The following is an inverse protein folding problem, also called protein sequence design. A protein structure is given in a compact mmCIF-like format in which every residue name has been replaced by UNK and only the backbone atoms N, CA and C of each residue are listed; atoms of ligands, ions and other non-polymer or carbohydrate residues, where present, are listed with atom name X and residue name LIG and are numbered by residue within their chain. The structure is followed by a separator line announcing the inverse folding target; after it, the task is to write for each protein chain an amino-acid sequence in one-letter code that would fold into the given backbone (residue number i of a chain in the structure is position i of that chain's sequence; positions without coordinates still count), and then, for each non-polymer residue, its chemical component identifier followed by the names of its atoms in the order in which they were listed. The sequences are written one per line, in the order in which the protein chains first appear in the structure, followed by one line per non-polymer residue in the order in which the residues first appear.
data_IF_456723322763
#
_entry.id   IF_456723322763
#
_cell.length_a   1.000
_cell.length_b   1.000
_cell.length_c   1.000
_cell.angle_alpha   90.00
_cell.angle_beta   90.00
_cell.angle_gamma   90.00
#
_symmetry.space_group_name_H-M   'P 1'
#
loop_
_entity.id
_entity.type
_entity.pdbx_description
1 polymer ?
#
# COMPACT_ATOMS: atom_id res chain seq x y z
N UNK A 1 11.57 22.92 -17.16
CA UNK A 1 11.28 21.67 -16.78
C UNK A 1 9.70 21.56 -16.04
N UNK A 2 8.89 20.75 -16.74
CA UNK A 2 7.56 20.80 -15.68
C UNK A 2 7.85 19.94 -14.28
N UNK A 3 7.43 20.90 -13.23
CA UNK A 3 7.22 20.52 -12.38
C UNK A 3 5.91 20.23 -11.57
N UNK A 4 5.89 19.40 -10.90
CA UNK A 4 4.49 18.77 -10.37
C UNK A 4 4.53 19.28 -8.78
N UNK A 5 4.14 20.60 -8.40
CA UNK A 5 4.09 21.40 -7.26
C UNK A 5 3.61 20.19 -5.92
N UNK A 6 2.28 19.93 -6.13
CA UNK A 6 0.93 19.25 -5.45
C UNK A 6 0.24 18.00 -6.12
N UNK A 7 -0.17 17.30 -6.22
CA UNK A 7 -0.97 15.93 -6.56
C UNK A 7 -1.96 15.54 -5.61
N UNK A 8 -3.21 15.53 -5.97
CA UNK A 8 -4.18 15.34 -5.30
C UNK A 8 -5.30 14.27 -5.83
N UNK A 9 -6.32 13.84 -5.04
CA UNK A 9 -7.37 12.66 -5.43
C UNK A 9 -8.62 12.91 -5.37
N UNK A 10 -9.74 12.99 -6.23
CA UNK A 10 -10.75 13.84 -5.77
C UNK A 10 -11.83 12.83 -5.33
N UNK A 11 -12.85 13.06 -4.99
CA UNK A 11 -14.07 11.85 -4.11
C UNK A 11 -14.15 10.77 -5.40
N UNK A 12 -14.13 10.94 -6.61
CA UNK A 12 -15.33 9.95 -7.64
C UNK A 12 -14.23 8.91 -8.10
N UNK A 13 -13.03 8.51 -6.91
CA UNK A 13 -12.18 7.26 -7.83
C UNK A 13 -12.81 6.09 -8.01
N UNK A 14 -12.33 5.10 -8.63
CA UNK A 14 -13.28 4.26 -8.87
C UNK A 14 -12.39 2.67 -8.49
N UNK A 15 -10.99 3.25 -8.12
CA UNK A 15 -10.09 1.91 -8.09
C UNK A 15 -9.57 1.09 -8.91
N UNK A 16 -9.41 1.80 -9.82
CA UNK A 16 -9.06 0.86 -11.35
C UNK A 16 -7.33 0.94 -11.52
N UNK A 17 -6.65 0.88 -10.54
CA UNK A 17 -5.56 0.81 -10.85
C UNK A 17 -4.48 1.53 -11.57
N UNK A 18 -5.13 2.27 -12.55
CA UNK A 18 -4.37 2.37 -13.64
C UNK A 18 -2.88 3.57 -12.78
N UNK A 19 -3.55 4.74 -12.01
CA UNK A 19 -2.28 5.46 -11.37
C UNK A 19 -1.23 4.75 -10.31
N UNK A 20 -1.29 3.72 -9.56
CA UNK A 20 -0.66 3.02 -9.17
C UNK A 20 0.05 1.58 -10.10
N UNK A 21 -0.07 1.15 -11.35
CA UNK A 21 0.34 0.48 -12.16
C UNK A 21 1.81 1.91 -13.11
N UNK A 22 0.86 2.71 -13.25
CA UNK A 22 2.04 3.64 -14.09
C UNK A 22 2.60 4.41 -12.87
N UNK A 23 2.53 4.68 -11.83
CA UNK A 23 3.79 5.58 -10.82
C UNK A 23 3.06 4.72 -9.47
N UNK A 24 3.85 3.96 -9.01
CA UNK A 24 3.50 3.00 -7.73
C UNK A 24 4.47 3.84 -6.83
N UNK A 25 5.34 4.81 -7.10
CA UNK A 25 6.05 5.57 -6.36
C UNK A 25 5.63 6.81 -5.47
N UNK A 26 4.32 7.18 -6.41
CA UNK A 26 3.83 8.29 -5.59
C UNK A 26 1.78 7.33 -5.43
N UNK A 27 1.36 6.53 -6.08
CA UNK A 27 -0.26 6.21 -5.83
C UNK A 27 0.30 4.63 -4.90
N UNK A 28 -0.61 4.45 -4.41
CA UNK A 28 -1.29 3.27 -3.68
C UNK A 28 -2.86 3.19 -3.72
N UNK A 29 -3.24 2.39 -4.45
CA UNK A 29 -4.80 2.25 -4.57
C UNK A 29 -4.88 1.04 -3.33
N UNK A 30 -6.39 1.26 -2.58
CA UNK A 30 -6.98 0.36 -1.68
C UNK A 30 -8.36 0.38 -1.97
N UNK A 31 -8.82 -0.47 -0.92
CA UNK A 31 -10.36 -0.70 -1.35
C UNK A 31 -11.52 0.05 -1.71
N UNK A 32 -11.26 1.46 -1.24
CA UNK A 32 -12.07 2.32 -0.98
C UNK A 32 -11.74 3.82 -2.25
N UNK A 33 -10.37 3.91 -1.92
CA UNK A 33 -9.97 4.93 -3.04
C UNK A 33 -8.28 4.93 -3.74
N UNK A 34 -7.89 5.65 -4.27
CA UNK A 34 -7.03 6.07 -4.77
C UNK A 34 -5.93 6.86 -3.41
N UNK A 35 -4.69 6.53 -3.05
CA UNK A 35 -4.30 6.99 -2.28
C UNK A 35 -2.65 7.84 -2.64
N UNK A 36 -2.39 8.83 -1.87
CA UNK A 36 -1.15 9.18 -2.50
C UNK A 36 -0.08 8.74 -1.15
N UNK A 37 1.07 8.87 -1.65
CA UNK A 37 2.31 7.92 -0.53
C UNK A 37 2.59 9.24 0.18
N UNK A 38 2.51 8.60 1.95
CA UNK A 38 3.34 9.65 2.80
C UNK A 38 4.89 10.15 2.43
N UNK A 39 5.93 9.81 1.90
CA UNK A 39 7.13 9.60 1.61
C UNK A 39 7.11 10.86 0.15
N UNK A 40 6.02 10.93 0.00
CA UNK A 40 6.36 11.79 -1.42
C UNK A 40 5.50 13.31 -1.16
N UNK A 41 5.36 13.13 0.10
CA UNK A 41 4.63 14.45 0.78
C UNK A 41 5.19 15.32 1.74
N UNK A 42 5.25 16.44 1.51
CA UNK A 42 5.61 17.16 2.98
C UNK A 42 5.05 17.05 4.48
N UNK A 43 3.56 16.76 4.41
CA UNK A 43 3.27 16.30 5.59
C UNK A 43 3.28 15.26 6.42
N UNK A 44 3.79 14.38 5.42
CA UNK A 44 4.25 13.06 5.55
C UNK A 44 2.44 11.94 5.56
N UNK A 45 1.81 12.57 5.21
CA UNK A 45 -0.13 11.63 5.41
C UNK A 45 -0.43 10.74 4.64
N UNK A 46 -0.25 9.88 4.19
CA UNK A 46 -0.99 8.71 3.35
C UNK A 46 -2.74 8.71 3.40
N UNK A 47 -2.88 9.86 2.52
CA UNK A 47 -4.61 9.87 1.83
C UNK A 47 -4.49 10.63 0.80
N UNK A 48 -5.56 10.69 0.43
CA UNK A 48 -6.04 11.43 -0.90
C UNK A 48 -5.06 12.82 -1.06
N UNK A 49 -4.49 13.40 -0.48
CA UNK A 49 -4.10 14.65 -0.53
C UNK A 49 -4.92 16.13 -0.70
N UNK A 50 -6.22 15.41 -0.68
CA UNK A 50 -7.55 16.80 -0.84
C UNK A 50 -6.72 18.22 -0.09
N UNK A 51 -6.08 18.46 0.88
CA UNK A 51 -5.41 18.95 1.61
C UNK A 51 -4.45 19.95 0.82
N UNK A 52 -4.15 19.19 0.20
CA UNK A 52 -3.11 20.34 -1.08
C UNK A 52 -1.75 20.26 -0.78
N UNK A 53 -1.12 19.34 -0.07
CA UNK A 53 -0.12 19.29 0.49
C UNK A 53 1.17 19.29 -0.64
N UNK A 54 2.04 19.64 -0.27
CA UNK A 54 3.59 19.81 -1.31
C UNK A 54 4.50 18.77 -1.91
N UNK A 55 4.75 18.58 -2.79
CA UNK A 55 5.59 17.14 -3.08
C UNK A 55 7.07 17.31 -2.24
N UNK A 56 7.78 16.64 -1.82
CA UNK A 56 9.12 16.45 -1.12
C UNK A 56 10.04 16.79 -2.09
N UNK A 57 10.82 17.25 -1.87
CA UNK A 57 12.16 17.89 -2.88
C UNK A 57 12.05 18.16 -3.92
N UNK A 58 13.00 17.17 -4.77
CA UNK A 58 12.89 17.00 -6.43
C UNK A 58 11.75 16.01 -6.39
N UNK A 59 11.24 15.45 -5.86
CA UNK A 59 10.41 14.41 -6.51
C UNK A 59 9.22 14.69 -7.31
N UNK A 60 8.93 15.42 -7.39
CA UNK A 60 7.81 16.52 -8.15
C UNK A 60 8.27 16.90 -9.78
N UNK A 61 9.52 16.79 -9.72
CA UNK A 61 10.20 16.63 -10.94
C UNK A 61 11.01 15.28 -11.38
N UNK A 62 11.10 14.60 -10.35
CA UNK A 62 11.30 13.06 -11.00
C UNK A 62 10.55 12.18 -10.95
N UNK A 63 9.34 12.88 -10.69
CA UNK A 63 8.16 11.95 -11.44
C UNK A 63 7.13 12.47 -11.73
N UNK A 64 7.45 13.60 -12.26
CA UNK A 64 6.00 14.65 -12.79
C UNK A 64 5.68 14.21 -14.02
N UNK A 65 6.34 13.53 -14.97
CA UNK A 65 5.97 12.66 -16.10
C UNK A 65 4.95 11.58 -15.83
N UNK A 66 5.36 11.09 -15.19
CA UNK A 66 4.57 9.97 -14.24
C UNK A 66 3.25 10.05 -13.94
N UNK A 67 3.04 11.04 -13.30
CA UNK A 67 1.95 11.89 -12.40
C UNK A 67 1.11 11.97 -13.74
N UNK A 68 1.71 12.91 -14.58
CA UNK A 68 0.86 13.34 -16.00
C UNK A 68 0.27 12.39 -16.36
N UNK A 69 1.18 11.13 -16.84
CA UNK A 69 0.86 9.93 -17.41
C UNK A 69 -0.39 9.25 -16.51
N UNK A 70 -0.28 9.12 -15.40
CA UNK A 70 -1.27 8.17 -14.75
C UNK A 70 -2.75 9.63 -14.48
N UNK A 71 -2.43 10.80 -14.67
CA UNK A 71 -3.50 11.50 -14.17
C UNK A 71 -4.55 11.43 -15.90
N UNK A 72 -3.84 11.53 -17.00
CA UNK A 72 -4.92 10.98 -18.44
C UNK A 72 -5.03 9.28 -18.27
N UNK A 73 -4.34 8.91 -18.00
CA UNK A 73 -4.85 7.22 -17.67
C UNK A 73 -5.80 7.09 -16.65
N UNK A 74 -6.15 8.46 -16.02
CA UNK A 74 -7.74 8.07 -15.25
C UNK A 74 -9.25 8.35 -15.92
N UNK A 75 -9.54 6.78 -15.82
CA UNK A 75 -10.87 6.80 -16.70
C UNK A 75 -12.27 7.78 -16.10
N UNK A 76 -12.00 8.13 -14.99
CA UNK A 76 -12.96 9.42 -14.30
C UNK A 76 -12.14 11.17 -14.19
N UNK A 77 -10.87 10.91 -14.21
CA UNK A 77 -9.93 12.16 -14.20
C UNK A 77 -9.72 12.82 -12.79
N UNK A 78 -10.37 11.79 -11.78
CA UNK A 78 -10.09 12.44 -10.27
C UNK A 78 -8.54 12.95 -10.05
N UNK A 79 -7.10 12.62 -10.65
CA UNK A 79 -6.38 12.80 -10.38
C UNK A 79 -5.82 14.54 -10.97
N UNK A 80 -5.94 15.04 -9.99
CA UNK A 80 -5.30 16.40 -10.26
C UNK A 80 -4.09 17.20 -9.30
N UNK A 81 -3.53 18.16 -10.60
CA UNK A 81 -2.28 18.35 -10.08
C UNK A 81 -1.80 19.75 -10.30
N UNK A 82 -1.11 20.64 -9.77
CA UNK A 82 -0.43 21.91 -9.82
C UNK A 82 0.84 21.76 -10.57
N UNK A 83 0.98 22.56 -11.30
CA UNK A 83 2.35 22.07 -12.28
C UNK A 83 2.93 23.81 -11.50
N UNK A 84 4.21 23.83 -11.40
CA UNK A 84 5.24 24.92 -11.50
C UNK A 84 5.91 25.53 -12.45
N UNK A 85 5.85 26.36 -13.49
CA UNK A 85 6.98 26.29 -14.41
C UNK A 85 7.71 27.32 -14.35
N UNK A 86 9.51 26.70 -13.86
CA UNK A 86 10.74 27.89 -13.78
C UNK A 86 10.36 29.47 -13.32
N UNK A 87 11.15 29.25 -12.23
CA UNK A 87 11.50 30.45 -11.48
C UNK A 87 11.20 31.16 -9.86
N UNK A 88 10.65 30.46 -8.97
CA UNK A 88 10.12 30.20 -7.86
C UNK A 88 11.62 29.27 -6.97
N UNK A 89 12.49 30.12 -6.20
CA UNK A 89 13.03 29.33 -5.46
C UNK A 89 12.21 28.93 -4.33
N UNK A 90 11.95 27.19 -4.37
CA UNK A 90 11.87 26.66 -2.98
C UNK A 90 13.12 27.29 -2.12
N UNK A 91 13.06 27.84 -1.02
CA UNK A 91 14.08 28.02 -0.11
C UNK A 91 14.31 26.89 0.82
N UNK A 92 15.40 26.10 0.23
CA UNK A 92 16.16 25.34 0.74
C UNK A 92 16.49 25.94 2.05
N UNK A 93 16.01 24.70 3.37
CA UNK A 93 16.84 25.72 4.63
C UNK A 93 17.35 23.68 5.20
N UNK A 94 18.47 23.11 4.52
CA UNK A 94 19.08 21.98 5.30
C UNK A 94 19.41 22.40 5.90
N UNK A 95 19.50 21.82 7.07
CA UNK A 95 19.98 21.21 8.33
C UNK A 95 20.48 19.71 8.27
N UNK A 96 22.32 19.70 8.47
CA UNK A 96 22.70 18.44 7.58
C UNK A 96 22.72 17.81 8.66
N UNK A 97 22.89 16.30 7.73
CA UNK A 97 22.97 15.03 8.33
C UNK A 97 23.76 14.48 9.73
N UNK A 98 23.21 13.89 10.79
CA UNK A 98 24.33 12.86 11.63
C UNK A 98 23.44 11.51 10.82
N UNK A 99 24.43 10.77 10.46
CA UNK A 99 24.27 9.48 10.79
C UNK A 99 24.40 8.75 12.22
N UNK A 100 23.13 7.82 12.43
CA UNK A 100 23.38 7.13 13.49
C UNK A 100 22.74 5.35 12.97
N UNK A 101 23.57 4.53 13.44
CA UNK A 101 23.39 2.92 13.13
C UNK A 101 22.32 2.31 13.72
N UNK A 102 21.56 1.37 12.98
CA UNK A 102 20.38 0.27 13.59
C UNK A 102 20.49 0.45 15.23
N UNK A 103 19.51 0.59 16.01
CA UNK A 103 18.75 -0.57 16.98
C UNK A 103 17.04 -0.59 16.79
N UNK A 104 17.11 -1.55 17.59
CA UNK A 104 15.56 -2.25 17.31
C UNK A 104 14.45 -1.56 18.43
N UNK A 105 13.39 -1.67 18.20
CA UNK A 105 12.35 -0.87 18.83
C UNK A 105 11.82 -0.98 20.24
N UNK A 106 11.42 0.28 20.83
CA UNK A 106 10.19 -0.18 21.48
C UNK A 106 9.11 0.43 20.81
N UNK A 107 8.16 -0.67 20.66
CA UNK A 107 6.53 -0.41 21.01
C UNK A 107 6.15 0.77 21.87
N UNK A 108 5.69 2.06 21.32
CA UNK A 108 4.61 2.66 22.02
C UNK A 108 3.76 3.19 21.34
N UNK A 109 2.25 2.62 21.42
CA UNK A 109 1.01 3.63 22.30
C UNK A 109 0.62 4.07 20.83
N UNK A 110 -0.53 3.47 20.00
CA UNK A 110 -1.43 4.36 19.51
C UNK A 110 -2.45 4.35 20.39
N UNK A 111 -3.07 5.92 21.01
CA UNK A 111 -4.11 6.12 21.80
C UNK A 111 -4.77 5.44 21.59
N UNK A 112 -5.17 4.47 22.68
CA UNK A 112 -6.48 4.45 23.04
C UNK A 112 -7.91 5.41 23.13
N UNK A 113 -8.40 5.97 21.76
CA UNK A 113 -9.31 6.64 22.00
C UNK A 113 -11.02 6.44 21.05
N UNK A 114 -10.64 5.05 20.89
CA UNK A 114 -11.51 3.93 20.19
C UNK A 114 -12.68 4.05 20.90
N UNK A 115 -13.84 4.68 20.65
CA UNK A 115 -15.34 4.19 21.45
C UNK A 115 -15.46 2.69 21.72
N UNK A 116 -16.03 2.43 22.73
CA UNK A 116 -16.27 0.84 23.14
C UNK A 116 -16.89 -0.16 22.09
N UNK A 117 -17.98 0.85 21.01
CA UNK A 117 -17.78 -0.32 20.00
C UNK A 117 -16.39 -0.36 18.99
N UNK A 118 -15.43 0.26 18.85
CA UNK A 118 -14.29 0.14 17.84
C UNK A 118 -13.05 -1.15 18.56
N UNK A 119 -13.90 -0.60 20.19
CA UNK A 119 -12.53 -1.81 21.07
C UNK A 119 -13.10 -3.18 21.04
N UNK A 120 -14.57 -3.35 20.65
CA UNK A 120 -14.97 -4.46 20.39
C UNK A 120 -15.39 -5.19 19.37
N UNK A 121 -14.97 -3.99 18.47
CA UNK A 121 -14.77 -4.22 16.64
C UNK A 121 -13.36 -5.42 16.69
N UNK A 122 -12.49 -4.87 17.59
CA UNK A 122 -10.76 -4.67 17.73
C UNK A 122 -10.92 -6.06 18.72
N UNK A 123 -11.84 -6.76 19.40
CA UNK A 123 -11.89 -7.76 20.56
C UNK A 123 -12.23 -9.22 19.36
N UNK A 124 -11.15 -10.27 20.17
CA UNK A 124 -11.27 -11.63 19.44
C UNK A 124 -10.10 -12.17 19.19
N UNK A 125 -10.57 -13.46 18.73
CA UNK A 125 -9.26 -14.23 17.48
C UNK A 125 -8.91 -13.67 16.39
N UNK A 126 -7.55 -13.17 16.46
CA UNK A 126 -7.46 -12.46 15.35
C UNK A 126 -6.22 -13.08 14.42
N UNK A 127 -5.99 -14.42 14.69
CA UNK A 127 -5.55 -14.91 14.10
C UNK A 127 -5.94 -15.06 12.60
N UNK A 128 -4.90 -14.80 11.73
CA UNK A 128 -4.68 -14.83 9.95
C UNK A 128 -4.07 -16.22 9.49
N UNK A 129 -4.74 -17.26 8.91
CA UNK A 129 -3.96 -17.99 7.98
C UNK A 129 -3.53 -17.58 6.66
N UNK A 130 -2.62 -17.88 6.27
CA UNK A 130 -2.38 -17.20 4.52
C UNK A 130 -2.45 -18.29 4.34
N UNK A 131 -2.95 -18.87 3.31
CA UNK A 131 -2.18 -20.15 2.68
C UNK A 131 -1.90 -20.04 0.84
N UNK A 132 -0.51 -20.22 0.33
CA UNK A 132 -0.04 -19.81 -0.70
C UNK A 132 -0.08 -21.12 -1.61
N UNK A 133 -0.39 -20.90 -3.41
CA UNK A 133 -0.01 -21.71 -3.91
C UNK A 133 0.66 -20.97 -5.24
N UNK A 134 1.71 -21.49 -5.78
CA UNK A 134 2.83 -20.86 -6.21
C UNK A 134 3.79 -21.61 -7.33
N UNK A 135 3.82 -21.79 -8.36
CA UNK A 135 4.51 -22.69 -9.12
C UNK A 135 5.99 -21.42 -9.65
N UNK A 136 6.20 -20.19 -9.45
CA UNK A 136 7.08 -19.27 -9.81
C UNK A 136 7.83 -18.17 -8.79
N UNK A 137 7.09 -18.24 -8.09
CA UNK A 137 7.03 -18.00 -6.62
C UNK A 137 6.56 -16.56 -6.02
N UNK A 138 5.71 -16.21 -7.17
CA UNK A 138 5.08 -14.85 -7.20
C UNK A 138 3.72 -14.50 -6.32
N UNK A 139 2.82 -15.65 -5.84
CA UNK A 139 2.21 -15.63 -5.32
C UNK A 139 2.82 -15.88 -3.53
N UNK A 140 3.51 -16.71 -3.50
CA UNK A 140 4.38 -17.05 -2.13
C UNK A 140 4.74 -15.53 -1.70
N UNK A 141 5.58 -14.59 -2.49
CA UNK A 141 5.83 -13.39 -2.46
C UNK A 141 5.09 -12.43 -1.99
N UNK A 142 3.52 -12.43 -2.53
CA UNK A 142 2.26 -12.23 -2.55
C UNK A 142 1.90 -12.33 -1.07
N UNK A 143 2.29 -13.60 -0.25
CA UNK A 143 1.79 -13.86 0.75
C UNK A 143 2.51 -13.31 2.20
N UNK A 144 3.96 -13.49 1.58
CA UNK A 144 4.36 -12.91 2.83
C UNK A 144 4.75 -11.40 2.95
N UNK A 145 4.15 -10.53 2.04
CA UNK A 145 3.87 -8.84 1.97
C UNK A 145 2.73 -8.86 2.78
N UNK A 146 1.55 -9.55 2.45
CA UNK A 146 0.62 -9.60 3.08
C UNK A 146 0.53 -10.03 4.66
N UNK A 147 1.37 -10.98 5.06
CA UNK A 147 1.31 -11.19 6.55
C UNK A 147 2.25 -10.11 6.53
N UNK A 148 3.15 -9.21 6.17
CA UNK A 148 3.94 -8.36 6.73
C UNK A 148 2.52 -7.03 7.11
N UNK A 149 1.84 -6.51 6.21
CA UNK A 149 1.13 -6.19 6.27
C UNK A 149 -0.12 -6.27 7.27
N UNK A 150 -0.44 -7.41 7.14
CA UNK A 150 -1.73 -7.83 8.13
C UNK A 150 -1.23 -7.37 9.76
N UNK A 151 0.27 -7.24 10.08
CA UNK A 151 0.38 -6.84 11.41
C UNK A 151 0.03 -5.51 11.68
N UNK A 152 0.23 -4.74 10.73
CA UNK A 152 -0.18 -3.17 10.96
C UNK A 152 -1.65 -3.27 11.21
N UNK A 153 -2.81 -4.37 11.17
CA UNK A 153 -3.91 -4.25 11.32
C UNK A 153 -4.44 -4.85 12.51
N UNK A 154 -3.24 -5.34 13.29
CA UNK A 154 -3.54 -6.39 14.71
C UNK A 154 -3.56 -7.17 14.06
N UNK A 155 -3.81 -7.96 13.05
CA UNK A 155 -3.96 -9.14 12.62
C UNK A 155 -2.82 -10.17 12.94
N UNK A 156 -2.74 -11.58 13.29
CA UNK A 156 -1.47 -12.18 13.89
C UNK A 156 -1.65 -12.97 12.29
N UNK A 157 -0.40 -12.82 11.56
CA UNK A 157 -1.06 -13.88 10.61
C UNK A 157 0.03 -14.95 10.56
N UNK A 158 -0.14 -15.85 10.02
CA UNK A 158 0.60 -17.60 9.60
C UNK A 158 0.96 -17.54 8.21
N UNK A 159 1.61 -17.70 7.66
CA UNK A 159 1.94 -17.94 6.40
C UNK A 159 2.12 -19.62 6.11
N UNK A 160 1.33 -20.24 5.29
CA UNK A 160 1.15 -21.79 5.26
C UNK A 160 1.14 -22.23 3.78
N UNK A 161 2.26 -22.85 3.59
CA UNK A 161 2.37 -23.45 2.31
C UNK A 161 1.13 -24.42 1.83
N UNK A 162 0.59 -24.23 0.43
CA UNK A 162 -0.86 -24.92 0.87
C UNK A 162 -0.22 -26.72 0.03
N UNK A 163 1.43 -27.15 -0.21
CA UNK A 163 1.27 -28.89 -0.47
C UNK A 163 1.56 -29.00 1.23
N UNK A 164 1.07 -30.36 1.24
CA UNK A 164 1.25 -31.22 2.70
C UNK A 164 0.18 -30.76 3.73
N UNK A 165 -0.71 -29.24 3.38
CA UNK A 165 -1.76 -29.03 4.35
C UNK A 165 -2.79 -29.58 4.42
N UNK A 166 -3.45 -29.98 5.23
CA UNK A 166 -4.68 -31.25 5.17
C UNK A 166 -5.94 -29.95 5.34
N UNK A 167 -6.60 -30.53 4.54
CA UNK A 167 -7.92 -29.91 4.13
C UNK A 167 -9.02 -29.98 5.11
N UNK A 168 -9.09 -30.59 5.90
CA UNK A 168 -9.53 -31.16 7.25
C UNK A 168 -9.65 -30.20 8.51
N UNK A 169 -8.10 -29.50 8.41
CA UNK A 169 -8.23 -28.76 9.11
C UNK A 169 -7.97 -26.64 9.30
N UNK A 170 -8.51 -26.76 8.11
CA UNK A 170 -9.06 -25.69 7.37
C UNK A 170 -9.96 -24.83 8.57
N UNK A 171 -11.31 -25.88 9.18
CA UNK A 171 -12.30 -25.59 9.85
C UNK A 171 -11.94 -25.06 11.19
N UNK A 172 -10.30 -25.56 11.52
CA UNK A 172 -9.91 -24.62 12.83
C UNK A 172 -9.25 -23.61 12.80
N UNK A 173 -9.37 -22.83 11.32
CA UNK A 173 -8.66 -21.19 11.30
C UNK A 173 -9.95 -20.40 11.64
N UNK A 174 -10.25 -18.99 12.03
CA UNK A 174 -11.13 -18.36 12.17
C UNK A 174 -11.30 -17.67 11.25
N UNK A 175 -10.36 -17.65 10.23
CA UNK A 175 -9.55 -16.29 9.06
C UNK A 175 -8.94 -16.98 8.48
N UNK A 176 -9.24 -16.98 6.90
CA UNK A 176 -8.57 -17.75 6.31
C UNK A 176 -7.67 -16.93 5.07
N UNK A 177 -7.04 -16.41 4.54
CA UNK A 177 -6.59 -15.91 3.48
C UNK A 177 -5.84 -17.29 2.14
N UNK A 178 -6.56 -17.24 1.30
CA UNK A 178 -5.85 -17.93 0.41
C UNK A 178 -5.41 -17.38 -1.50
N UNK A 179 -4.32 -17.39 -1.65
CA UNK A 179 -3.46 -16.28 -2.91
C UNK A 179 -2.96 -17.95 -3.30
N UNK A 180 -3.28 -17.97 -4.63
CA UNK A 180 -2.91 -18.96 -5.37
C UNK A 180 -2.89 -18.68 -6.64
N UNK A 181 -2.11 -18.75 -7.53
CA UNK A 181 -1.76 -18.29 -9.31
C UNK A 181 -2.65 -19.58 -9.66
N UNK A 182 -2.72 -19.33 -11.28
CA UNK A 182 -3.47 -19.88 -12.13
C UNK A 182 -2.19 -20.43 -13.05
N UNK A 183 -2.23 -21.60 -13.44
CA UNK A 183 -1.46 -22.27 -14.87
C UNK A 183 -2.28 -22.55 -16.26
N UNK A 184 -1.46 -22.18 -17.50
CA UNK A 184 -2.32 -22.35 -17.99
C UNK A 184 -3.35 -22.59 -18.48
N UNK A 185 -4.48 -23.20 -18.79
CA UNK A 185 -5.68 -23.02 -19.27
C UNK A 185 -7.11 -22.41 -17.43
N UNK A 186 -5.44 -22.01 -16.71
CA UNK A 186 -6.78 -22.24 -15.35
C UNK A 186 -6.31 -23.79 -14.74
N UNK A 187 -5.45 -24.24 -14.78
CA UNK A 187 -5.20 -25.56 -13.71
C UNK A 187 -3.96 -24.99 -12.75
N UNK A 188 -4.28 -25.80 -11.25
CA UNK A 188 -3.84 -25.25 -9.98
C UNK A 188 -2.10 -25.48 -10.22
N UNK A 189 -1.32 -24.39 -9.61
CA UNK A 189 -0.28 -25.20 -9.74
C UNK A 189 0.25 -26.07 -8.33
N UNK A 190 1.38 -26.75 -8.98
CA UNK A 190 1.65 -27.97 -8.19
C UNK A 190 1.65 -28.19 -6.51
N UNK A 191 2.38 -27.05 -6.09
CA UNK A 191 1.72 -26.61 -4.54
C UNK A 191 0.73 -26.72 -3.76
N UNK A 192 -0.45 -26.59 -5.03
CA UNK A 192 -2.07 -26.67 -4.50
C UNK A 192 -2.58 -27.25 -5.26
N UNK A 193 -2.39 -28.53 -5.65
CA UNK A 193 -2.97 -29.71 -6.04
C UNK A 193 -3.83 -31.01 -5.38
N UNK A 194 -2.87 -30.86 -3.99
CA UNK A 194 -3.23 -31.42 -3.30
C UNK A 194 -4.16 -31.05 -1.39
#
# INVERSE_FOLDING_TARGET
MTIVAKVWIDEDCITCDACQDICPEVFEVNDDSSQILAAVRTDGKFDRNVGGSPMVGSLGADYGEMILEAAEACPVEVIKFELVSDGAEIAVEVAPAAELAVEAAPAAAVATGGSEAFQSLMGGDRSLAIFFGSQTGNAAGLAEKTAKMAASYGLVPTVYDMDGFDASKLNSHTRTLIITSTWGEGEMPDNAET
#
